data_IF_108680051980
#
_entry.id   IF_108680051980
#
_cell.length_a   1.000
_cell.length_b   1.000
_cell.length_c   1.000
_cell.angle_alpha   90.00
_cell.angle_beta   90.00
_cell.angle_gamma   90.00
#
_symmetry.space_group_name_H-M   'P 1'
#
loop_
_entity.id
_entity.type
_entity.pdbx_description
1 polymer ?
#
# COMPACT_ATOMS: atom_id res chain seq x y z
N UNK A 1 34.69 13.28 33.96
CA UNK A 1 33.65 12.13 32.89
C UNK A 1 31.86 12.40 32.94
N UNK A 2 31.63 13.65 31.92
CA UNK A 2 30.15 14.13 31.85
C UNK A 2 29.57 12.52 31.47
N UNK A 3 28.56 12.23 32.32
CA UNK A 3 27.55 11.49 31.88
C UNK A 3 26.81 11.86 31.03
N UNK A 4 26.88 11.14 29.56
CA UNK A 4 25.87 11.64 28.50
C UNK A 4 24.21 11.35 28.91
N UNK A 5 23.61 11.91 28.95
CA UNK A 5 21.99 11.89 29.04
C UNK A 5 21.82 10.91 27.99
N UNK A 6 21.69 9.80 28.24
CA UNK A 6 20.50 9.51 26.90
C UNK A 6 19.51 10.26 26.81
N UNK A 7 19.75 10.56 24.98
CA UNK A 7 18.35 11.14 24.62
C UNK A 7 17.30 10.87 25.15
N UNK A 8 16.13 11.87 25.71
CA UNK A 8 14.77 11.18 26.74
C UNK A 8 14.33 10.78 25.07
N UNK A 9 13.76 9.26 25.47
CA UNK A 9 12.63 8.57 24.43
C UNK A 9 11.23 8.98 24.67
N UNK A 10 11.52 9.94 23.54
CA UNK A 10 9.55 10.01 23.54
C UNK A 10 8.64 9.33 23.95
N UNK A 11 7.70 8.99 24.42
CA UNK A 11 6.44 8.03 24.10
C UNK A 11 6.03 7.86 23.58
N UNK A 12 6.10 5.98 23.03
CA UNK A 12 5.54 5.40 21.97
C UNK A 12 3.98 5.95 21.43
N UNK A 13 3.02 6.31 22.18
CA UNK A 13 2.32 6.58 22.17
C UNK A 13 1.63 7.95 20.92
N UNK A 14 2.90 8.56 21.37
CA UNK A 14 2.86 10.02 20.95
C UNK A 14 3.02 9.72 19.41
N UNK A 15 4.15 8.50 18.81
CA UNK A 15 4.92 8.36 17.58
C UNK A 15 3.88 7.88 16.83
N UNK A 16 3.01 6.92 17.51
CA UNK A 16 2.26 6.26 16.66
C UNK A 16 0.42 6.88 16.61
N UNK A 17 0.70 8.07 17.48
CA UNK A 17 -0.87 9.04 16.81
C UNK A 17 -0.73 10.09 15.85
N UNK A 18 1.00 10.22 16.22
CA UNK A 18 1.25 11.32 15.46
C UNK A 18 1.82 10.94 13.82
N UNK A 19 2.00 10.04 13.59
CA UNK A 19 2.85 9.49 12.34
C UNK A 19 2.01 7.99 12.55
N UNK A 20 1.37 7.21 12.63
CA UNK A 20 1.05 5.82 12.66
C UNK A 20 -0.10 5.94 12.28
N UNK A 21 -1.18 6.68 12.65
CA UNK A 21 -2.45 6.81 12.55
C UNK A 21 -2.64 7.34 11.07
N UNK A 22 -2.16 8.66 10.96
CA UNK A 22 -2.32 9.40 9.96
C UNK A 22 -2.02 8.63 8.41
N UNK A 23 -1.05 7.82 8.69
CA UNK A 23 -0.29 6.63 7.78
C UNK A 23 -0.91 5.91 7.47
N UNK A 24 -1.92 5.07 8.78
CA UNK A 24 -2.88 3.83 8.41
C UNK A 24 -4.00 4.56 8.43
N UNK A 25 -4.95 5.65 8.31
CA UNK A 25 -5.64 6.54 7.74
C UNK A 25 -5.58 6.43 5.73
N UNK A 26 -4.16 6.98 5.48
CA UNK A 26 -3.72 6.97 4.50
C UNK A 26 -3.86 5.75 3.34
N UNK A 27 -3.27 4.82 4.29
CA UNK A 27 -3.13 3.41 3.42
C UNK A 27 -4.30 2.97 3.44
N UNK A 28 -5.58 3.04 4.42
CA UNK A 28 -6.79 2.36 4.22
C UNK A 28 -7.52 3.25 3.36
N UNK A 29 -7.48 4.17 3.50
CA UNK A 29 -8.08 5.00 2.09
C UNK A 29 -7.62 4.40 0.37
N UNK A 30 -6.41 4.60 0.79
CA UNK A 30 -5.80 3.91 -0.66
C UNK A 30 -6.53 2.39 -1.36
N UNK A 31 -6.44 1.46 -0.09
CA UNK A 31 -6.80 0.65 -0.51
C UNK A 31 -7.98 0.11 -0.94
N UNK A 32 -9.00 1.02 0.14
CA UNK A 32 -10.96 1.21 -0.19
C UNK A 32 -10.92 1.31 -1.64
N UNK A 33 -9.56 2.61 -2.00
CA UNK A 33 -9.96 3.35 -3.74
C UNK A 33 -9.38 2.41 -4.35
N UNK A 34 -8.40 1.42 -4.30
CA UNK A 34 -8.01 0.30 -5.00
C UNK A 34 -8.93 -0.67 -5.83
N UNK A 35 -10.22 -0.89 -4.28
CA UNK A 35 -11.72 -1.68 -5.04
C UNK A 35 -11.64 -1.27 -6.23
N UNK A 36 -11.69 0.17 -6.61
CA UNK A 36 -12.73 0.87 -7.58
C UNK A 36 -11.64 1.44 -8.67
N UNK A 37 -10.39 1.00 -8.22
CA UNK A 37 -9.37 1.75 -9.36
C UNK A 37 -8.40 0.36 -10.16
N UNK A 38 -8.27 0.17 -9.24
CA UNK A 38 -6.92 -0.86 -9.15
C UNK A 38 -7.32 -2.36 -9.85
N UNK A 39 -5.69 -2.90 -10.47
CA UNK A 39 -6.21 -4.01 -11.31
C UNK A 39 -6.13 -5.21 -10.84
N UNK A 40 -7.63 -5.94 -11.24
CA UNK A 40 -7.63 -7.08 -10.67
C UNK A 40 -7.90 -7.71 -11.84
N UNK A 41 -7.68 -9.06 -12.03
CA UNK A 41 -7.95 -10.22 -13.01
C UNK A 41 -9.33 -10.03 -13.19
N UNK A 42 -9.56 -10.26 -14.66
CA UNK A 42 -11.16 -10.40 -15.31
C UNK A 42 -11.92 -11.46 -14.57
N UNK A 43 -10.93 -12.72 -14.38
CA UNK A 43 -11.54 -13.78 -13.59
C UNK A 43 -11.62 -14.09 -12.03
N UNK A 44 -11.22 -13.21 -11.49
CA UNK A 44 -11.51 -12.74 -10.35
C UNK A 44 -12.85 -12.86 -9.44
N UNK A 45 -13.69 -13.67 -8.57
CA UNK A 45 -15.07 -13.47 -7.94
C UNK A 45 -14.87 -11.89 -7.17
N UNK A 46 -14.15 -11.26 -6.84
CA UNK A 46 -13.94 -9.65 -6.42
C UNK A 46 -14.69 -8.80 -7.15
N UNK A 47 -14.47 -8.94 -8.28
CA UNK A 47 -15.26 -8.30 -9.26
C UNK A 47 -16.61 -8.37 -9.37
N UNK A 48 -17.58 -9.31 -9.15
CA UNK A 48 -18.93 -9.48 -9.16
C UNK A 48 -19.26 -9.46 -7.93
N UNK A 49 -19.05 -8.88 -6.66
CA UNK A 49 -19.06 -8.28 -5.37
C UNK A 49 -19.92 -7.31 -5.41
N UNK A 50 -21.10 -7.06 -5.05
CA UNK A 50 -21.71 -5.91 -5.27
C UNK A 50 -20.91 -4.42 -4.90
N UNK A 51 -20.64 -4.34 -4.16
CA UNK A 51 -19.69 -3.04 -3.73
C UNK A 51 -18.47 -2.68 -4.81
N UNK A 52 -17.86 -3.92 -5.01
CA UNK A 52 -16.76 -3.61 -6.17
C UNK A 52 -16.99 -3.25 -7.65
N UNK A 53 -18.35 -4.33 -7.73
CA UNK A 53 -18.77 -3.76 -8.85
C UNK A 53 -19.57 -2.08 -8.84
N UNK A 54 -20.09 -1.70 -7.73
CA UNK A 54 -20.81 -0.53 -7.95
C UNK A 54 -19.40 0.63 -8.02
N UNK A 55 -18.89 0.29 -7.28
CA UNK A 55 -17.43 1.28 -7.73
C UNK A 55 -16.91 1.27 -8.85
N UNK A 56 -16.70 0.15 -9.43
CA UNK A 56 -15.88 0.22 -10.64
C UNK A 56 -16.96 0.45 -11.99
N UNK A 57 -18.21 -0.05 -12.08
CA UNK A 57 -18.93 0.34 -13.12
C UNK A 57 -20.04 1.96 -13.11
N UNK A 58 -20.14 2.35 -11.77
CA UNK A 58 -20.64 3.55 -11.94
C UNK A 58 -19.70 5.03 -11.73
N UNK A 59 -20.01 5.65 -12.49
CA UNK A 59 -18.63 7.02 -13.04
C UNK A 59 -18.44 7.56 -11.60
N UNK A 60 -20.25 7.79 -10.82
CA UNK A 60 -19.83 8.45 -9.67
C UNK A 60 -18.86 7.44 -8.09
N UNK A 61 -19.20 6.30 -8.60
CA UNK A 61 -18.04 5.16 -7.53
C UNK A 61 -16.68 5.53 -7.92
N UNK A 62 -16.44 5.44 -9.12
CA UNK A 62 -14.99 5.31 -9.95
C UNK A 62 -14.42 6.93 -9.74
N UNK A 63 -15.30 7.86 -9.85
CA UNK A 63 -14.66 9.02 -9.08
C UNK A 63 -14.31 9.17 -7.30
N UNK A 64 -15.34 8.60 -6.43
CA UNK A 64 -15.16 8.61 -5.19
C UNK A 64 -13.90 7.61 -4.94
N UNK A 65 -13.59 6.60 -5.71
CA UNK A 65 -12.27 5.83 -5.65
C UNK A 65 -11.32 6.43 -6.11
N UNK A 66 -11.20 7.11 -6.95
CA UNK A 66 -10.17 7.59 -7.56
C UNK A 66 -9.88 8.64 -6.53
N UNK A 67 -10.62 9.57 -5.55
CA UNK A 67 -10.43 10.69 -4.93
C UNK A 67 -9.72 10.08 -3.72
N UNK A 68 -10.61 8.63 -3.42
CA UNK A 68 -9.96 7.78 -2.00
C UNK A 68 -8.54 7.69 -1.84
N UNK A 69 -7.79 7.02 -3.07
CA UNK A 69 -6.82 6.66 -3.67
C UNK A 69 -5.62 8.52 -3.42
N UNK A 70 -6.14 9.18 -4.46
CA UNK A 70 -5.47 10.47 -4.05
C UNK A 70 -5.58 11.41 -2.65
N UNK A 71 -6.30 11.26 -2.12
CA UNK A 71 -6.15 11.78 -0.32
C UNK A 71 -5.24 10.98 0.26
N UNK A 72 -5.63 9.79 0.16
CA UNK A 72 -4.89 8.59 0.89
C UNK A 72 -3.35 8.46 0.91
N UNK A 73 -2.97 8.66 -0.74
CA UNK A 73 -1.93 8.74 -0.82
C UNK A 73 -0.89 10.44 -0.53
N UNK A 74 -2.01 11.76 -0.78
CA UNK A 74 -1.32 12.50 0.09
C UNK A 74 -1.17 12.21 1.36
N UNK A 75 -2.25 12.21 2.39
CA UNK A 75 -2.34 11.69 3.60
C UNK A 75 -0.69 10.82 4.40
N UNK A 76 -0.64 10.13 3.27
CA UNK A 76 0.37 9.06 3.51
C UNK A 76 1.59 9.94 3.33
N UNK A 77 2.01 10.56 2.18
CA UNK A 77 3.02 11.12 1.88
C UNK A 77 3.13 12.83 3.15
N UNK A 78 1.98 13.06 3.56
CA UNK A 78 2.26 14.42 4.70
C UNK A 78 2.95 13.22 5.64
N UNK A 79 2.58 12.04 5.78
CA UNK A 79 2.80 11.22 7.64
C UNK A 79 4.37 10.91 7.29
N UNK A 80 4.55 10.78 5.91
CA UNK A 80 6.15 10.44 5.55
C UNK A 80 7.03 11.74 5.85
N UNK A 81 6.72 12.43 5.36
CA UNK A 81 7.42 14.02 5.75
C UNK A 81 7.63 14.33 6.80
N UNK A 82 7.04 13.81 7.97
CA UNK A 82 6.90 14.44 9.44
C UNK A 82 7.53 13.73 9.75
N UNK A 83 7.90 12.50 9.75
CA UNK A 83 8.49 11.63 10.39
C UNK A 83 10.17 12.14 9.69
N UNK A 84 10.51 12.51 8.63
CA UNK A 84 11.44 13.28 7.81
C UNK A 84 12.31 14.14 8.30
N UNK A 85 11.14 14.89 9.24
CA UNK A 85 10.89 16.16 9.13
C UNK A 85 11.07 16.26 11.00
N UNK A 86 11.01 15.31 11.73
CA UNK A 86 11.48 15.39 12.86
C UNK A 86 12.84 14.36 13.38
N UNK A 87 12.98 13.48 12.12
CA UNK A 87 14.07 12.44 12.04
C UNK A 87 15.22 13.81 12.02
N UNK A 88 14.59 15.16 11.43
CA UNK A 88 16.15 15.96 10.80
C UNK A 88 15.98 17.04 12.21
N UNK A 89 15.19 17.01 12.95
CA UNK A 89 15.35 17.85 14.28
C UNK A 89 15.62 17.21 15.33
N UNK A 90 15.23 15.57 15.93
CA UNK A 90 15.42 15.07 16.97
C UNK A 90 16.61 13.99 16.89
N UNK A 91 17.08 13.93 15.70
CA UNK A 91 18.26 12.38 15.39
C UNK A 91 17.06 11.32 14.98
N UNK A 92 17.99 10.35 15.64
CA UNK A 92 17.15 9.10 15.50
C UNK A 92 16.26 8.32 16.54
N UNK A 93 15.64 7.82 16.05
CA UNK A 93 14.45 7.30 16.59
C UNK A 93 14.94 5.63 16.60
N UNK A 94 14.64 5.02 17.35
CA UNK A 94 14.86 3.31 17.93
C UNK A 94 14.06 2.64 16.52
N UNK A 95 15.02 2.05 15.71
CA UNK A 95 14.40 0.88 14.37
C UNK A 95 12.89 0.75 14.89
N UNK A 96 13.18 0.16 16.08
CA UNK A 96 11.68 -0.76 16.37
C UNK A 96 10.46 -0.08 16.40
N UNK A 97 10.56 0.64 16.85
CA UNK A 97 8.99 2.27 16.52
C UNK A 97 8.88 2.35 15.06
N UNK A 98 10.19 2.88 14.03
CA UNK A 98 9.97 3.01 12.59
C UNK A 98 9.21 1.57 12.25
N UNK A 99 9.82 0.53 12.92
CA UNK A 99 9.16 -0.67 11.92
C UNK A 99 7.74 -1.06 12.23
N UNK A 100 7.05 -0.91 13.65
CA UNK A 100 6.26 -0.75 13.78
C UNK A 100 5.26 0.20 13.23
N UNK A 101 5.47 1.52 12.87
CA UNK A 101 5.13 2.55 12.07
C UNK A 101 4.68 2.22 10.35
N UNK A 102 6.00 1.05 10.07
CA UNK A 102 5.66 0.58 8.34
C UNK A 102 4.75 -0.33 8.44
N UNK A 103 5.10 -1.30 9.76
CA UNK A 103 3.79 -2.30 9.43
C UNK A 103 2.14 -2.07 9.47
N UNK A 104 1.99 -1.20 10.73
CA UNK A 104 0.76 -0.35 10.33
C UNK A 104 0.54 0.10 8.66
N UNK A 105 1.22 0.83 8.53
CA UNK A 105 0.91 1.76 7.04
C UNK A 105 1.13 0.23 5.82
N UNK A 106 1.97 -0.74 5.90
CA UNK A 106 1.86 -1.19 5.00
C UNK A 106 0.49 -2.72 5.59
N UNK A 107 0.31 -2.63 6.71
CA UNK A 107 -1.04 -4.16 6.86
C UNK A 107 -2.29 -3.23 5.67
N UNK A 108 -2.85 -2.47 5.62
CA UNK A 108 -3.89 -2.50 3.99
C UNK A 108 -3.50 -2.05 2.69
N UNK A 109 -2.31 -2.22 2.85
CA UNK A 109 -1.70 -2.05 1.17
C UNK A 109 -1.42 -3.38 0.65
N UNK A 110 -1.14 -4.47 1.64
CA UNK A 110 -0.94 -5.67 1.40
C UNK A 110 -2.46 -6.23 0.93
N UNK A 111 -3.37 -5.97 1.42
CA UNK A 111 -4.65 -6.38 1.33
C UNK A 111 -5.06 -5.31 -0.29
N UNK A 112 -4.73 -4.23 -0.45
CA UNK A 112 -5.04 -3.44 -1.38
C UNK A 112 -4.91 -4.01 -3.37
N UNK A 113 -5.68 -4.16 -4.39
CA UNK A 113 -5.34 -4.89 -5.41
C UNK A 113 -4.34 -3.67 -5.73
N UNK A 114 -3.42 -3.95 -6.52
CA UNK A 114 -2.42 -3.50 -7.22
C UNK A 114 -3.11 -2.26 -8.14
N UNK A 115 -2.20 -0.66 -7.95
CA UNK A 115 -2.41 -0.01 -8.56
C UNK A 115 -2.20 0.84 -9.58
N UNK A 116 -1.01 0.57 -9.61
CA UNK A 116 0.28 1.22 -10.84
C UNK A 116 0.41 0.11 -11.82
N UNK A 117 0.74 -0.77 -11.44
CA UNK A 117 1.44 -1.77 -12.34
C UNK A 117 0.61 -3.15 -12.52
N UNK A 118 0.25 -3.64 -13.33
CA UNK A 118 -0.12 -4.93 -13.80
C UNK A 118 1.44 -6.08 -14.17
N UNK A 119 2.44 -5.82 -13.48
CA UNK A 119 3.25 -6.84 -13.65
C UNK A 119 3.69 -7.85 -13.10
N UNK A 120 2.80 -7.41 -11.73
CA UNK A 120 3.11 -8.95 -10.39
C UNK A 120 2.37 -9.88 -11.34
N UNK A 121 0.98 -9.74 -12.16
CA UNK A 121 0.13 -10.46 -12.90
C UNK A 121 1.05 -11.19 -14.06
N UNK A 122 1.69 -10.44 -14.51
CA UNK A 122 2.85 -10.98 -15.91
C UNK A 122 3.93 -11.97 -15.12
N UNK A 123 4.70 -11.74 -13.89
CA UNK A 123 5.35 -11.99 -12.69
C UNK A 123 4.63 -13.81 -13.16
N UNK A 124 3.61 -13.59 -12.89
CA UNK A 124 2.23 -14.77 -11.99
C UNK A 124 2.39 -15.74 -13.43
N UNK A 125 1.96 -15.10 -14.61
CA UNK A 125 1.65 -15.54 -15.99
C UNK A 125 3.16 -16.61 -15.71
N UNK A 126 4.12 -16.45 -16.00
CA UNK A 126 5.38 -16.26 -16.31
C UNK A 126 5.57 -17.74 -15.31
N UNK A 127 5.05 -17.79 -13.96
CA UNK A 127 5.51 -18.54 -12.97
C UNK A 127 4.89 -19.82 -13.40
N UNK A 128 3.36 -19.67 -14.02
CA UNK A 128 2.68 -20.80 -14.34
C UNK A 128 2.95 -20.87 -15.82
N UNK A 129 3.43 -20.68 -16.80
CA UNK A 129 4.27 -20.96 -17.63
C UNK A 129 5.14 -21.96 -17.40
N UNK A 130 5.70 -21.68 -16.47
CA UNK A 130 7.23 -22.58 -16.35
C UNK A 130 6.93 -23.84 -15.54
N UNK A 131 5.55 -23.92 -14.72
CA UNK A 131 5.08 -24.90 -14.52
C UNK A 131 4.76 -26.02 -14.58
N UNK A 132 3.92 -25.31 -16.24
CA UNK A 132 3.38 -26.06 -17.18
C UNK A 132 4.59 -26.68 -18.18
N UNK A 133 5.51 -26.43 -17.91
CA UNK A 133 7.07 -27.27 -18.63
C UNK A 133 7.11 -26.03 -19.89
N UNK A 134 6.58 -25.16 -20.11
CA UNK A 134 6.60 -24.24 -21.44
C UNK A 134 7.37 -22.79 -21.22
N UNK A 135 8.61 -22.67 -22.01
CA UNK A 135 9.27 -21.68 -21.86
C UNK A 135 8.41 -20.31 -22.35
N UNK A 136 8.86 -19.13 -21.22
CA UNK A 136 8.22 -18.08 -21.38
C UNK A 136 9.23 -17.29 -22.24
N UNK A 137 10.15 -17.24 -22.52
CA UNK A 137 10.70 -16.33 -23.66
C UNK A 137 10.31 -17.22 -25.11
N UNK A 138 10.01 -18.31 -25.21
CA UNK A 138 9.31 -18.77 -26.77
C UNK A 138 8.13 -18.53 -27.15
N UNK A 139 7.19 -18.88 -26.11
CA UNK A 139 6.19 -19.08 -26.18
C UNK A 139 5.55 -17.24 -25.34
N UNK A 140 4.22 -16.68 -26.22
CA UNK A 140 3.86 -15.55 -25.96
C UNK A 140 2.70 -15.64 -24.77
N UNK A 141 2.42 -14.77 -23.88
CA UNK A 141 1.41 -14.95 -22.10
C UNK A 141 0.25 -15.10 -22.17
N UNK A 142 0.33 -14.77 -23.75
CA UNK A 142 -1.52 -15.18 -24.38
C UNK A 142 -1.83 -16.69 -24.80
N UNK A 143 -0.93 -17.37 -24.54
CA UNK A 143 -0.86 -19.44 -24.90
C UNK A 143 -1.20 -20.20 -24.44
N UNK A 144 -1.62 -19.13 -22.80
CA UNK A 144 -2.39 -20.15 -21.49
C UNK A 144 -3.68 -20.14 -21.66
N UNK A 145 -4.41 -21.20 -22.15
CA UNK A 145 -6.23 -21.94 -21.60
C UNK A 145 -6.69 -21.05 -20.98
#
# INVERSE_FOLDING_TARGET
>A
MSELAAPASLPTSHLVLRHGLPGLLGTTCIAIGALGVGWLPGTTELLTTPIVDSMRSSTTGSMIARSLVLVGLAVLLQAWLLIGADLLHVGAWPIRQLRWVLAMWAAPLVLAPPLFSRDVYSYYAQGRLFEAGSDPTTVGVGSLP
#
